data_IF_013203889155
#
_entry.id   IF_013203889155
#
_cell.length_a   1.000
_cell.length_b   1.000
_cell.length_c   1.000
_cell.angle_alpha   90.00
_cell.angle_beta   90.00
_cell.angle_gamma   90.00
#
_symmetry.space_group_name_H-M   'P 1'
#
loop_
_entity.id
_entity.type
_entity.pdbx_description
1 polymer ?
#
# COMPACT_ATOMS: atom_id res chain seq x y z
N UNK A 1 40.49 -0.09 -8.02
CA UNK A 1 38.66 -0.72 -7.36
C UNK A 1 37.96 0.12 -8.67
N UNK A 2 37.71 -1.28 -9.27
CA UNK A 2 36.91 -1.19 -10.54
C UNK A 2 35.32 -0.65 -9.94
N UNK A 3 34.64 0.22 -10.55
CA UNK A 3 32.89 0.35 -10.30
C UNK A 3 32.34 -0.73 -11.04
N UNK A 4 31.59 -1.82 -10.24
CA UNK A 4 30.46 -2.52 -10.78
C UNK A 4 29.12 -1.96 -11.11
N UNK A 5 29.10 -2.16 -12.60
CA UNK A 5 27.97 -1.86 -13.09
C UNK A 5 27.11 -2.75 -13.09
N UNK A 6 26.00 -2.19 -12.16
CA UNK A 6 24.81 -3.52 -11.66
C UNK A 6 23.54 -3.13 -13.15
N UNK A 7 23.86 -3.89 -14.02
CA UNK A 7 22.80 -3.88 -15.15
C UNK A 7 21.77 -4.23 -14.63
N UNK A 8 20.95 -2.65 -14.14
CA UNK A 8 19.32 -3.09 -14.33
C UNK A 8 18.68 -3.45 -15.46
N UNK A 9 18.48 -4.84 -15.98
CA UNK A 9 18.09 -5.33 -17.16
C UNK A 9 17.28 -6.84 -16.80
N UNK A 10 15.76 -6.33 -16.83
CA UNK A 10 14.73 -7.20 -16.87
C UNK A 10 13.98 -6.99 -16.36
N UNK A 11 13.03 -6.28 -16.94
CA UNK A 11 11.13 -6.76 -16.56
C UNK A 11 10.54 -5.22 -17.09
N UNK A 12 10.32 -5.19 -18.37
CA UNK A 12 9.26 -4.14 -18.64
C UNK A 12 8.99 -4.50 -20.41
N UNK A 13 8.40 -5.20 -20.71
CA UNK A 13 7.98 -5.64 -21.97
C UNK A 13 6.43 -5.56 -22.10
N UNK A 14 5.36 -4.58 -21.58
CA UNK A 14 4.16 -3.73 -21.57
C UNK A 14 4.35 -2.63 -22.57
N UNK A 15 3.50 -3.03 -23.50
CA UNK A 15 3.52 -1.46 -24.85
C UNK A 15 3.42 -0.50 -23.75
N UNK A 16 4.10 0.77 -24.27
CA UNK A 16 4.36 1.87 -23.60
C UNK A 16 2.85 2.59 -23.95
N UNK A 17 2.03 3.14 -23.34
CA UNK A 17 1.20 4.30 -23.01
C UNK A 17 2.91 5.37 -21.72
N UNK A 18 2.59 6.59 -22.35
CA UNK A 18 3.71 7.54 -21.31
C UNK A 18 3.42 7.31 -20.10
N UNK A 19 4.36 6.51 -19.63
CA UNK A 19 4.65 6.37 -17.97
C UNK A 19 5.27 7.92 -17.70
N UNK A 20 4.93 8.45 -17.09
CA UNK A 20 5.07 10.03 -16.22
C UNK A 20 6.88 9.43 -15.19
N UNK A 21 7.83 9.92 -16.14
CA UNK A 21 8.82 9.65 -15.20
C UNK A 21 9.71 10.33 -14.93
N UNK A 22 9.95 10.63 -13.52
CA UNK A 22 10.48 11.57 -12.67
C UNK A 22 11.74 11.64 -12.76
N UNK A 23 12.10 12.96 -13.46
CA UNK A 23 13.09 13.70 -13.88
C UNK A 23 13.95 14.39 -13.23
N UNK A 24 14.79 13.89 -11.97
CA UNK A 24 15.99 14.83 -11.13
C UNK A 24 16.35 15.91 -12.32
N UNK A 25 16.24 16.92 -11.46
CA UNK A 25 17.16 18.34 -12.05
C UNK A 25 18.36 18.25 -11.83
N UNK A 26 19.00 18.71 -12.81
CA UNK A 26 20.74 19.30 -12.02
C UNK A 26 21.08 19.54 -10.98
N UNK A 27 22.10 18.93 -10.26
CA UNK A 27 22.38 19.25 -9.05
C UNK A 27 23.01 20.44 -8.58
N UNK A 28 22.64 21.23 -7.62
CA UNK A 28 22.70 22.33 -7.23
C UNK A 28 23.05 22.04 -5.75
N UNK A 29 24.36 22.38 -5.29
CA UNK A 29 25.17 22.04 -3.93
C UNK A 29 24.59 23.21 -3.04
N UNK A 30 24.57 24.47 -3.20
CA UNK A 30 24.07 25.38 -3.01
C UNK A 30 22.86 25.51 -2.14
N UNK A 31 21.60 25.09 -3.15
CA UNK A 31 20.51 25.33 -3.12
C UNK A 31 19.47 23.66 -4.06
N UNK A 32 20.14 22.40 -2.90
CA UNK A 32 19.67 21.31 -3.27
C UNK A 32 18.25 21.31 -3.10
N UNK A 33 18.08 20.32 -4.39
CA UNK A 33 16.26 20.03 -4.84
C UNK A 33 15.64 18.88 -3.50
N UNK A 34 14.85 19.29 -2.66
CA UNK A 34 14.33 18.38 -1.79
C UNK A 34 13.31 17.39 -2.16
N UNK A 35 12.99 17.16 -3.17
CA UNK A 35 12.06 16.22 -3.88
C UNK A 35 12.82 15.49 -4.78
N UNK A 36 14.09 15.70 -5.56
CA UNK A 36 15.02 14.92 -6.36
C UNK A 36 15.74 13.81 -4.77
N UNK A 37 16.24 14.50 -3.92
CA UNK A 37 16.82 13.94 -2.44
C UNK A 37 15.63 13.09 -2.19
N UNK A 38 14.44 13.33 -2.06
CA UNK A 38 13.30 12.40 -1.78
C UNK A 38 13.38 11.08 -3.23
N UNK A 39 13.35 11.45 -3.88
CA UNK A 39 13.41 10.57 -5.43
C UNK A 39 14.07 9.59 -5.31
N UNK A 40 15.49 10.33 -5.25
CA UNK A 40 17.20 9.55 -5.38
C UNK A 40 17.03 8.80 -4.58
N UNK A 41 16.94 9.02 -2.84
CA UNK A 41 17.09 8.35 -1.59
C UNK A 41 16.63 6.48 -1.60
N UNK A 42 17.60 5.77 -1.66
CA UNK A 42 17.35 4.24 -1.46
C UNK A 42 17.55 3.87 -0.44
N UNK A 43 17.77 4.65 0.87
CA UNK A 43 17.86 3.64 1.82
C UNK A 43 16.06 3.62 2.87
N UNK A 44 14.99 3.43 2.42
CA UNK A 44 14.00 2.65 2.48
C UNK A 44 13.27 2.55 0.79
N UNK A 45 13.46 0.67 0.76
CA UNK A 45 12.83 0.34 -0.53
C UNK A 45 11.86 0.70 -0.98
N UNK A 46 11.21 1.19 -2.65
CA UNK A 46 10.27 2.09 -3.24
C UNK A 46 10.37 1.55 -4.44
N UNK A 47 9.16 0.70 -5.06
CA UNK A 47 8.87 1.05 -6.47
C UNK A 47 9.64 2.47 -6.62
N UNK A 48 10.15 2.35 -8.11
CA UNK A 48 10.36 3.48 -8.35
C UNK A 48 9.67 4.34 -9.21
N UNK A 49 8.64 3.43 -9.78
CA UNK A 49 7.17 4.51 -10.94
C UNK A 49 6.26 4.67 -9.34
N UNK A 50 6.14 4.13 -8.85
CA UNK A 50 5.35 4.18 -7.36
C UNK A 50 5.74 5.45 -6.78
N UNK A 51 7.37 5.73 -6.63
CA UNK A 51 7.91 6.72 -5.85
C UNK A 51 8.26 8.13 -6.56
N UNK A 52 8.09 7.85 -7.97
CA UNK A 52 7.36 9.09 -8.91
C UNK A 52 6.40 9.18 -8.49
N UNK A 53 5.57 8.67 -8.49
CA UNK A 53 4.15 9.59 -8.85
C UNK A 53 3.68 9.97 -7.06
N UNK A 54 4.27 9.40 -5.73
CA UNK A 54 4.62 9.84 -4.82
C UNK A 54 4.80 11.38 -4.57
N UNK A 55 5.69 11.72 -5.33
CA UNK A 55 6.84 12.72 -5.30
C UNK A 55 5.82 13.77 -5.85
N UNK A 56 5.48 13.57 -7.14
CA UNK A 56 4.67 14.56 -8.33
C UNK A 56 2.94 14.89 -7.20
N UNK A 57 2.47 13.90 -6.96
CA UNK A 57 1.65 13.95 -5.46
C UNK A 57 1.84 15.08 -4.57
N UNK A 58 2.72 15.00 -3.58
CA UNK A 58 3.65 16.05 -2.77
C UNK A 58 3.86 16.71 -3.45
N UNK A 59 4.15 17.14 -4.93
CA UNK A 59 4.30 18.59 -5.32
C UNK A 59 3.09 19.15 -6.12
N UNK A 60 2.06 18.65 -5.86
CA UNK A 60 0.44 18.90 -6.48
C UNK A 60 0.42 20.70 -5.57
N UNK A 61 -0.29 21.71 -5.88
CA UNK A 61 -0.68 22.84 -5.86
C UNK A 61 -1.78 22.39 -4.53
N UNK A 62 -2.87 21.26 -4.87
CA UNK A 62 -4.34 20.96 -3.87
C UNK A 62 -3.63 20.96 -2.87
N UNK A 63 -1.92 20.49 -2.52
CA UNK A 63 -1.79 20.19 -1.35
C UNK A 63 -1.12 21.18 -0.37
N UNK A 64 -0.35 22.10 -1.31
CA UNK A 64 0.22 23.25 -0.99
C UNK A 64 -0.75 24.34 -0.44
N UNK A 65 -2.12 24.38 -1.41
CA UNK A 65 -2.97 25.78 -1.60
C UNK A 65 -4.32 25.27 -0.24
N UNK A 66 -4.84 24.27 -0.86
CA UNK A 66 -6.05 23.67 -0.62
C UNK A 66 -6.04 22.79 0.26
N UNK A 67 -5.07 22.06 0.86
CA UNK A 67 -5.04 20.88 2.18
C UNK A 67 -6.06 21.48 3.34
N UNK A 68 -5.06 22.58 3.43
CA UNK A 68 -5.95 23.20 5.04
C UNK A 68 -7.34 23.89 4.89
N UNK A 69 -7.13 24.58 4.12
CA UNK A 69 -9.03 24.54 3.95
C UNK A 69 -9.61 23.50 3.92
N UNK A 70 -9.42 22.43 3.16
CA UNK A 70 -10.22 20.94 2.71
C UNK A 70 -9.92 20.49 3.85
N UNK A 71 -9.17 20.17 5.09
CA UNK A 71 -9.07 19.44 6.27
C UNK A 71 -10.08 20.23 7.18
N UNK A 72 -10.27 21.46 6.74
CA UNK A 72 -11.01 22.06 8.13
C UNK A 72 -12.31 21.89 7.84
N UNK A 73 -13.55 22.30 6.16
CA UNK A 73 -14.42 21.70 5.93
C UNK A 73 -14.45 20.26 6.21
N UNK A 74 -13.60 19.19 5.84
CA UNK A 74 -13.81 18.15 6.10
C UNK A 74 -14.16 17.41 7.55
N UNK A 75 -13.39 17.87 8.03
CA UNK A 75 -13.56 17.55 9.86
C UNK A 75 -14.73 18.29 10.20
N UNK A 76 -15.45 19.84 9.75
CA UNK A 76 -16.30 20.20 10.09
C UNK A 76 -17.43 19.20 10.14
N UNK A 77 -17.31 18.76 8.73
CA UNK A 77 -18.70 18.13 8.06
C UNK A 77 -18.61 16.53 8.90
N UNK A 78 -17.63 15.78 8.91
CA UNK A 78 -17.42 14.84 9.81
C UNK A 78 -17.53 14.82 10.95
N UNK A 79 -17.44 15.79 11.91
CA UNK A 79 -17.97 16.13 13.19
C UNK A 79 -19.52 16.15 13.13
N UNK A 80 -20.03 16.78 12.31
CA UNK A 80 -21.26 16.93 12.10
C UNK A 80 -21.87 15.71 11.78
N UNK A 81 -21.64 15.03 10.93
CA UNK A 81 -22.32 13.79 10.56
C UNK A 81 -22.34 12.79 11.78
N UNK A 82 -20.53 12.45 11.80
CA UNK A 82 -20.98 11.78 13.51
C UNK A 82 -21.72 12.13 14.75
N UNK A 83 -22.01 13.34 14.55
CA UNK A 83 -22.66 13.49 15.78
C UNK A 83 -23.73 13.45 15.71
N UNK A 84 -24.96 13.71 14.41
CA UNK A 84 -26.17 13.50 14.08
C UNK A 84 -26.40 12.19 13.65
N UNK A 85 -25.58 11.12 13.11
CA UNK A 85 -25.68 9.59 13.38
C UNK A 85 -26.11 9.12 14.61
N UNK A 86 -25.03 9.52 15.54
CA UNK A 86 -24.98 9.63 16.89
C UNK A 86 -26.46 9.56 17.74
N UNK A 87 -26.95 10.69 17.58
CA UNK A 87 -28.36 11.28 17.96
C UNK A 87 -29.35 10.35 17.50
N UNK A 88 -29.21 9.96 15.93
CA UNK A 88 -30.66 9.24 15.00
C UNK A 88 -30.72 7.86 15.68
N UNK A 89 -32.04 7.26 15.86
CA UNK A 89 -32.51 6.03 16.92
C UNK A 89 -32.24 5.17 15.75
N UNK A 90 -31.74 5.09 14.11
CA UNK A 90 -31.56 4.13 13.57
C UNK A 90 -30.30 4.65 12.93
N UNK A 91 -29.46 3.51 12.02
CA UNK A 91 -28.30 3.41 11.66
C UNK A 91 -28.71 3.15 10.37
N UNK A 92 -27.71 3.67 9.35
CA UNK A 92 -28.28 2.94 7.58
C UNK A 92 -27.25 2.94 7.20
N UNK A 93 -27.01 2.07 5.80
CA UNK A 93 -25.56 2.12 5.52
C UNK A 93 -26.56 2.11 3.98
N UNK A 94 -25.32 2.39 2.75
CA UNK A 94 -26.26 2.35 1.29
C UNK A 94 -24.71 2.53 0.51
N UNK A 95 -24.19 0.82 0.05
CA UNK A 95 -22.67 0.85 -0.25
C UNK A 95 -22.93 1.10 -1.73
N UNK A 96 -24.31 0.82 -2.52
CA UNK A 96 -24.40 0.95 -4.07
C UNK A 96 -23.70 2.21 -4.23
N UNK A 97 -24.41 3.73 -3.51
CA UNK A 97 -23.99 5.48 -3.66
C UNK A 97 -22.58 5.39 -3.47
N UNK A 98 -22.36 4.69 -2.39
CA UNK A 98 -21.10 4.89 -1.43
C UNK A 98 -20.06 4.46 -2.62
N UNK A 99 -19.82 3.40 -3.34
CA UNK A 99 -18.96 2.66 -4.65
C UNK A 99 -18.96 3.63 -5.63
N UNK A 100 -20.01 3.79 -6.16
CA UNK A 100 -20.51 4.53 -6.97
C UNK A 100 -19.74 5.81 -6.88
N UNK A 101 -20.16 6.59 -5.61
CA UNK A 101 -19.84 8.12 -5.76
C UNK A 101 -18.38 8.20 -5.66
N UNK A 102 -17.39 6.96 -4.96
CA UNK A 102 -16.05 7.13 -5.25
C UNK A 102 -15.60 6.96 -6.05
N UNK A 103 -16.20 6.17 -6.97
CA UNK A 103 -15.51 5.95 -8.53
C UNK A 103 -15.56 7.10 -9.44
N UNK A 104 -16.57 7.91 -8.92
CA UNK A 104 -17.24 8.84 -10.25
C UNK A 104 -16.44 10.00 -9.20
N UNK A 105 -16.09 10.14 -8.28
CA UNK A 105 -15.03 11.55 -7.43
C UNK A 105 -13.79 10.96 -7.37
N UNK A 106 -12.81 9.93 -7.70
CA UNK A 106 -11.66 9.62 -8.01
C UNK A 106 -11.52 9.45 -9.81
N UNK A 107 -12.46 9.74 -10.26
CA UNK A 107 -12.64 9.69 -12.31
C UNK A 107 -12.40 11.08 -12.61
N UNK A 108 -13.40 12.15 -11.50
CA UNK A 108 -13.94 13.73 -12.10
C UNK A 108 -12.69 14.57 -11.35
N UNK A 109 -12.38 14.19 -9.57
CA UNK A 109 -11.59 15.19 -9.05
C UNK A 109 -10.08 14.69 -8.81
N UNK A 110 -9.83 13.21 -8.62
CA UNK A 110 -8.11 13.28 -8.04
C UNK A 110 -6.98 12.98 -9.21
N UNK A 111 -6.09 13.34 -9.16
CA UNK A 111 -4.90 13.19 -10.11
C UNK A 111 -4.34 11.94 -10.38
N UNK A 112 -4.15 11.60 -11.68
CA UNK A 112 -3.79 10.60 -11.89
C UNK A 112 -2.78 9.84 -11.15
N UNK A 113 -2.03 10.11 -10.41
CA UNK A 113 -0.82 9.85 -9.53
C UNK A 113 -1.73 9.32 -8.27
N UNK A 114 -2.36 9.73 -7.65
CA UNK A 114 -3.19 9.71 -6.60
C UNK A 114 -4.12 8.44 -6.87
N UNK A 115 -4.82 8.40 -8.21
CA UNK A 115 -5.81 7.50 -8.79
C UNK A 115 -4.50 6.10 -8.35
N UNK A 116 -3.60 5.93 -9.16
CA UNK A 116 -2.11 4.97 -9.32
C UNK A 116 -2.09 4.53 -8.23
N UNK A 117 -1.43 5.17 -7.07
CA UNK A 117 -0.99 4.94 -5.55
C UNK A 117 -2.52 4.31 -4.85
N UNK A 118 -3.46 4.59 -5.29
CA UNK A 118 -4.76 4.11 -4.52
C UNK A 118 -5.28 2.43 -5.01
N UNK A 119 -5.30 2.12 -6.45
CA UNK A 119 -5.50 1.31 -6.93
C UNK A 119 -4.16 0.67 -6.71
N UNK A 120 -3.09 0.60 -6.75
CA UNK A 120 -1.98 -0.19 -6.55
C UNK A 120 -1.89 -0.79 -5.20
N UNK A 121 -2.27 0.26 -4.19
CA UNK A 121 -1.88 -0.38 -3.11
C UNK A 121 -3.22 -1.13 -2.87
N UNK A 122 -4.33 -1.45 -3.06
CA UNK A 122 -4.99 -2.27 -2.83
C UNK A 122 -4.45 -3.83 -3.39
N UNK A 123 -3.81 -3.78 -4.13
CA UNK A 123 -3.07 -5.10 -5.38
C UNK A 123 -2.16 -5.47 -4.32
N UNK A 124 -1.19 -4.29 -3.64
CA UNK A 124 -0.20 -4.57 -2.63
C UNK A 124 -0.43 -5.03 -1.72
N UNK A 125 -1.69 -4.72 -0.64
CA UNK A 125 -2.06 -5.22 0.44
C UNK A 125 -2.84 -6.93 -0.31
N UNK A 126 -3.12 -7.05 -1.22
CA UNK A 126 -3.64 -8.77 -1.18
C UNK A 126 -2.07 -9.41 -1.41
N UNK A 127 -1.51 -8.97 -1.77
CA UNK A 127 0.02 -9.58 -1.86
C UNK A 127 0.46 -9.67 -0.59
N UNK A 128 0.52 -8.93 0.34
CA UNK A 128 1.24 -8.79 1.67
C UNK A 128 0.25 -9.75 2.31
N UNK A 129 -0.72 -9.82 2.59
CA UNK A 129 -1.86 -11.12 3.11
C UNK A 129 -1.57 -12.32 2.55
N UNK A 130 -1.48 -12.19 1.36
CA UNK A 130 -1.30 -13.72 0.82
C UNK A 130 0.03 -14.23 1.06
N UNK A 131 1.14 -13.65 1.12
CA UNK A 131 2.39 -13.73 1.67
C UNK A 131 2.01 -14.30 2.89
N UNK A 132 2.17 -14.04 4.03
CA UNK A 132 1.41 -13.67 5.58
C UNK A 132 0.92 -14.93 5.31
N UNK A 133 -0.31 -15.70 4.98
CA UNK A 133 -0.59 -16.91 4.66
C UNK A 133 0.46 -17.86 4.12
N UNK A 134 0.64 -17.52 2.80
CA UNK A 134 1.84 -18.80 2.43
C UNK A 134 2.84 -19.09 3.09
N UNK A 135 3.28 -18.34 4.31
CA UNK A 135 4.06 -18.53 5.31
C UNK A 135 3.73 -18.54 6.26
N UNK A 136 2.55 -18.83 6.87
CA UNK A 136 2.24 -18.47 8.29
C UNK A 136 1.80 -19.96 8.90
N UNK A 137 1.07 -20.14 9.96
CA UNK A 137 0.99 -21.41 10.63
C UNK A 137 0.05 -22.18 10.13
N UNK A 138 -0.90 -21.64 8.92
CA UNK A 138 -1.59 -22.30 7.89
C UNK A 138 -1.99 -21.71 6.61
N UNK A 139 -1.37 -22.54 5.73
CA UNK A 139 -1.75 -22.21 4.39
C UNK A 139 -2.88 -22.53 3.74
N UNK A 140 -3.81 -22.65 4.17
CA UNK A 140 -5.21 -22.63 3.48
C UNK A 140 -5.96 -21.95 3.94
N UNK A 141 -5.96 -21.13 4.85
CA UNK A 141 -6.67 -19.74 5.04
C UNK A 141 -6.88 -18.87 3.61
N UNK A 142 -8.16 -18.57 3.77
CA UNK A 142 -8.44 -18.10 2.43
C UNK A 142 -7.52 -16.78 2.29
N UNK A 143 -7.35 -16.77 0.86
CA UNK A 143 -6.33 -15.71 0.27
C UNK A 143 -7.49 -15.01 -0.47
N UNK A 144 -7.13 -13.55 -0.11
CA UNK A 144 -7.37 -12.05 -0.79
C UNK A 144 -7.44 -12.63 -2.18
N UNK A 145 -8.45 -11.77 -3.18
CA UNK A 145 -8.84 -11.71 -4.58
C UNK A 145 -8.46 -10.37 -5.27
N UNK A 146 -8.31 -9.60 -4.31
CA UNK A 146 -8.69 -8.00 -4.31
C UNK A 146 -7.55 -7.18 -5.44
N UNK A 147 -7.65 -7.65 -6.30
CA UNK A 147 -6.45 -7.27 -7.39
C UNK A 147 -7.41 -6.43 -8.91
N UNK A 148 -7.53 -4.74 -8.43
CA UNK A 148 -8.64 -3.94 -9.06
C UNK A 148 -7.10 -3.66 -10.08
N UNK A 149 -7.80 -2.52 -11.17
CA UNK A 149 -6.61 -2.65 -12.47
C UNK A 149 -6.99 -1.23 -12.89
N UNK A 150 -8.27 -0.72 -12.30
CA UNK A 150 -8.63 0.39 -12.55
C UNK A 150 -9.63 1.28 -11.59
N UNK A 151 -9.94 2.49 -11.50
CA UNK A 151 -10.48 3.13 -10.77
C UNK A 151 -11.95 2.06 -10.47
N UNK A 152 -12.26 2.06 -11.67
CA UNK A 152 -13.96 1.49 -12.30
C UNK A 152 -14.19 0.55 -11.50
N UNK A 153 -13.33 -0.79 -11.14
CA UNK A 153 -12.68 -1.48 -10.28
C UNK A 153 -13.30 -1.69 -8.49
N UNK A 154 -12.93 -0.49 -7.98
CA UNK A 154 -12.99 -0.07 -6.99
C UNK A 154 -14.63 0.07 -6.97
N UNK A 155 -15.24 0.34 -7.42
CA UNK A 155 -16.97 0.62 -7.39
C UNK A 155 -17.24 -0.83 -7.74
N UNK A 156 -16.64 -2.04 -7.46
CA UNK A 156 -17.24 -3.74 -7.77
C UNK A 156 -16.72 -3.40 -6.22
N UNK A 157 -16.84 -2.99 -5.00
CA UNK A 157 -17.07 -3.16 -3.25
C UNK A 157 -15.82 -3.22 -2.32
N UNK A 158 -14.36 -2.57 -3.32
CA UNK A 158 -13.29 -2.64 -3.27
C UNK A 158 -12.81 -1.89 -1.86
N UNK A 159 -13.38 -0.87 -1.32
CA UNK A 159 -12.98 -0.13 -0.52
C UNK A 159 -13.73 -0.78 0.65
N UNK A 160 -14.64 -1.55 1.21
CA UNK A 160 -15.18 -2.20 1.66
C UNK A 160 -14.89 -3.59 2.00
N UNK A 161 -14.41 -4.64 1.05
CA UNK A 161 -13.21 -5.67 0.62
C UNK A 161 -12.28 -5.86 1.63
N UNK A 162 -11.19 -4.88 1.14
CA UNK A 162 -10.13 -4.32 1.72
C UNK A 162 -10.30 -4.15 3.00
N UNK A 163 -10.79 -3.41 3.54
CA UNK A 163 -10.53 -4.12 5.45
C UNK A 163 -11.62 -4.70 6.01
N UNK A 164 -12.18 -5.33 5.20
CA UNK A 164 -12.91 -6.71 5.88
C UNK A 164 -12.07 -7.86 5.79
N UNK A 165 -11.36 -7.60 4.55
CA UNK A 165 -10.02 -9.10 4.40
C UNK A 165 -8.77 -8.70 5.70
N UNK A 166 -8.80 -7.66 6.21
CA UNK A 166 -7.81 -7.22 7.08
C UNK A 166 -7.78 -7.88 8.38
N UNK A 167 -9.33 -7.95 8.92
CA UNK A 167 -9.86 -8.12 9.80
C UNK A 167 -10.35 -9.98 10.13
N UNK A 168 -10.84 -10.40 9.03
CA UNK A 168 -10.69 -11.71 8.79
C UNK A 168 -9.58 -12.27 9.20
N UNK A 169 -8.55 -11.86 8.04
CA UNK A 169 -7.50 -12.41 8.57
C UNK A 169 -6.39 -12.43 9.81
N UNK A 170 -6.75 -11.37 10.42
CA UNK A 170 -6.31 -11.11 11.98
C UNK A 170 -7.13 -12.20 12.69
N UNK A 171 -8.73 -12.75 12.44
CA UNK A 171 -9.08 -13.40 13.22
C UNK A 171 -8.63 -14.83 12.93
N UNK A 172 -8.54 -15.20 11.74
CA UNK A 172 -8.37 -16.69 10.84
C UNK A 172 -6.89 -17.02 11.52
N UNK A 173 -5.70 -16.31 11.15
CA UNK A 173 -4.19 -15.91 11.77
C UNK A 173 -4.33 -16.54 13.10
N UNK A 174 -5.14 -16.28 13.81
CA UNK A 174 -4.97 -16.35 15.43
C UNK A 174 -5.29 -17.77 15.44
N UNK A 175 -6.39 -18.07 15.14
CA UNK A 175 -6.89 -19.63 15.00
C UNK A 175 -6.01 -20.47 14.49
N UNK A 176 -5.33 -20.14 13.56
CA UNK A 176 -3.84 -21.18 12.74
C UNK A 176 -3.46 -21.02 13.99
N UNK A 177 -2.93 -19.91 14.35
CA UNK A 177 -1.24 -19.68 15.54
C UNK A 177 -1.84 -21.22 16.46
N UNK A 178 -3.41 -20.87 16.87
CA UNK A 178 -3.68 -21.56 18.46
C UNK A 178 -3.66 -23.16 18.12
N UNK A 179 -4.27 -23.76 16.55
CA UNK A 179 -4.16 -24.91 16.34
C UNK A 179 -2.69 -25.49 15.79
N UNK A 180 -1.84 -24.63 15.39
CA UNK A 180 -0.50 -25.22 15.17
C UNK A 180 0.60 -23.92 16.01
N UNK A 181 0.16 -24.56 17.16
CA UNK A 181 1.25 -23.72 18.10
C UNK A 181 2.81 -23.96 18.28
N UNK A 182 3.41 -24.92 17.07
CA UNK A 182 5.10 -25.56 17.25
C UNK A 182 5.38 -24.27 15.55
N UNK A 183 4.61 -23.75 15.11
CA UNK A 183 4.94 -23.21 13.69
C UNK A 183 5.95 -22.40 13.56
N UNK A 184 6.10 -21.75 14.90
CA UNK A 184 7.63 -20.79 14.99
C UNK A 184 8.72 -21.54 14.77
N UNK A 185 8.71 -22.99 15.36
CA UNK A 185 9.71 -23.56 15.77
C UNK A 185 10.49 -24.36 14.61
N UNK A 186 9.45 -24.30 13.39
CA UNK A 186 9.61 -24.77 11.93
C UNK A 186 9.92 -23.81 11.18
N UNK A 187 9.65 -22.39 11.30
CA UNK A 187 9.76 -21.27 10.09
C UNK A 187 11.08 -21.35 10.17
N UNK A 188 12.47 -21.21 11.57
CA UNK A 188 13.61 -21.00 10.73
C UNK A 188 14.65 -22.22 9.61
N UNK A 189 13.72 -23.29 9.75
CA UNK A 189 14.08 -24.37 8.55
C UNK A 189 13.47 -24.13 7.17
N UNK A 190 12.82 -23.26 7.01
CA UNK A 190 11.88 -23.21 5.72
C UNK A 190 12.27 -21.89 5.11
N UNK A 191 12.09 -22.50 3.32
CA UNK A 191 12.33 -21.54 2.39
C UNK A 191 11.15 -20.79 2.30
N UNK A 192 11.33 -19.43 2.46
CA UNK A 192 10.00 -18.48 1.99
C UNK A 192 9.66 -18.97 1.15
N UNK A 193 8.08 -18.82 1.19
CA UNK A 193 7.49 -19.00 -0.39
C UNK A 193 7.01 -17.70 -1.11
N UNK A 194 7.13 -16.96 -2.26
CA UNK A 194 7.40 -15.91 -2.65
C UNK A 194 6.19 -16.22 -3.89
N UNK A 195 5.39 -16.52 -4.12
CA UNK A 195 4.90 -17.12 -4.86
C UNK A 195 3.57 -16.19 -4.88
N UNK A 196 2.69 -15.74 -4.25
CA UNK A 196 1.78 -14.41 -3.97
C UNK A 196 2.24 -13.26 -3.89
N UNK A 197 4.10 -12.90 -4.04
CA UNK A 197 4.39 -11.76 -4.67
C UNK A 197 4.45 -11.75 -6.16
N UNK A 198 3.42 -11.44 -6.32
CA UNK A 198 3.10 -10.69 -7.86
C UNK A 198 3.55 -9.86 -8.38
N UNK A 199 3.81 -9.01 -9.89
CA UNK A 199 3.48 -7.73 -10.49
C UNK A 199 1.95 -7.32 -10.73
N UNK A 200 1.89 -6.02 -10.19
CA UNK A 200 0.51 -5.79 -9.87
C UNK A 200 0.14 -4.84 -10.94
N UNK A 201 -0.85 -5.22 -12.34
CA UNK A 201 -1.16 -4.38 -13.25
C UNK A 201 -2.29 -3.24 -13.10
N UNK A 202 -1.54 -1.76 -13.43
CA UNK A 202 -2.79 -1.22 -12.64
C UNK A 202 -2.92 0.36 -14.03
N UNK A 203 -3.97 0.35 -14.56
CA UNK A 203 -4.62 0.91 -15.66
C UNK A 203 -5.26 2.24 -15.06
N UNK A 204 -4.20 3.21 -14.86
CA UNK A 204 -4.34 4.72 -15.33
C UNK A 204 -4.09 5.35 -16.55
N UNK A 205 -4.98 6.42 -16.64
CA UNK A 205 -4.77 7.17 -18.25
C UNK A 205 -4.51 8.26 -17.12
N UNK A 206 -3.03 8.96 -17.61
CA UNK A 206 -1.99 9.86 -17.31
C UNK A 206 -2.21 11.01 -17.95
N UNK A 207 -2.74 10.99 -19.31
CA UNK A 207 -3.08 12.03 -20.52
C UNK A 207 -3.94 12.57 -20.68
N UNK A 208 -5.21 12.19 -19.93
CA UNK A 208 -6.61 12.44 -19.47
C UNK A 208 -6.31 13.66 -18.79
N UNK A 209 -5.72 14.98 -19.09
CA UNK A 209 -6.20 16.55 -18.76
C UNK A 209 -7.81 16.78 -18.34
N UNK A 210 -8.09 16.83 -16.90
CA UNK A 210 -9.34 17.54 -16.78
C UNK A 210 -9.14 18.08 -16.00
N UNK A 211 -9.81 19.93 -16.25
CA UNK A 211 -9.54 20.32 -15.14
C UNK A 211 -10.18 20.68 -13.75
N UNK A 212 -10.90 19.45 -13.88
CA UNK A 212 -11.27 19.07 -12.35
C UNK A 212 -10.33 18.16 -11.43
N UNK A 213 -9.69 17.39 -12.58
CA UNK A 213 -9.01 15.80 -12.18
C UNK A 213 -7.39 16.52 -10.91
N UNK A 214 -7.59 17.68 -10.37
CA UNK A 214 -6.19 18.31 -10.02
C UNK A 214 -5.80 17.74 -8.24
N UNK A 215 -7.02 17.08 -7.39
CA UNK A 215 -6.91 16.57 -5.93
C UNK A 215 -5.80 15.91 -5.61
N UNK A 216 -4.96 16.24 -5.21
CA UNK A 216 -3.75 15.38 -4.50
C UNK A 216 -4.32 14.28 -3.90
N UNK A 217 -3.61 12.50 -3.36
CA UNK A 217 -4.25 11.96 -2.77
C UNK A 217 -4.59 12.28 -1.24
N UNK A 218 -3.55 13.39 -0.43
CA UNK A 218 -4.23 13.44 1.02
C UNK A 218 -5.51 14.34 0.88
N UNK A 219 -5.68 15.21 0.08
CA UNK A 219 -6.71 16.23 -0.03
C UNK A 219 -7.73 15.53 -0.37
N UNK A 220 -7.58 14.42 -1.41
CA UNK A 220 -8.65 13.58 -1.99
C UNK A 220 -9.17 12.43 -0.41
N UNK A 221 -8.62 12.13 0.21
CA UNK A 221 -8.66 11.25 0.88
C UNK A 221 -9.93 12.18 2.14
N UNK A 222 -8.99 13.13 2.24
CA UNK A 222 -9.83 14.20 3.26
C UNK A 222 -11.32 14.29 3.04
N UNK A 223 -11.74 14.62 1.56
CA UNK A 223 -12.97 14.45 0.99
C UNK A 223 -13.58 13.32 1.41
N UNK A 224 -13.07 12.12 0.86
CA UNK A 224 -13.52 11.02 0.30
C UNK A 224 -14.53 10.55 2.26
N UNK A 225 -13.46 10.68 2.91
CA UNK A 225 -13.63 10.17 4.40
C UNK A 225 -15.04 10.78 4.72
N UNK A 226 -15.39 11.48 4.54
CA UNK A 226 -17.31 12.42 4.39
C UNK A 226 -17.96 11.71 4.00
N UNK A 227 -17.60 11.86 2.81
CA UNK A 227 -18.63 11.00 2.33
C UNK A 227 -18.80 9.41 2.85
N UNK A 228 -17.36 8.75 2.65
CA UNK A 228 -17.34 7.60 3.43
C UNK A 228 -18.16 7.08 4.60
N UNK A 229 -18.25 8.28 5.54
CA UNK A 229 -18.90 8.17 6.96
C UNK A 229 -20.41 8.85 6.61
N UNK A 230 -20.77 9.34 5.41
CA UNK A 230 -22.22 9.79 5.41
C UNK A 230 -22.98 8.52 4.84
N UNK A 231 -22.55 7.67 4.33
CA UNK A 231 -22.84 6.43 3.27
C UNK A 231 -22.94 4.89 4.23
N UNK A 232 -22.37 5.20 5.35
CA UNK A 232 -22.28 4.05 6.05
C UNK A 232 -22.04 3.88 7.35
N UNK A 233 -22.65 2.81 7.85
CA UNK A 233 -22.83 2.72 9.57
C UNK A 233 -21.81 3.60 10.54
N UNK A 234 -22.37 3.84 11.72
CA UNK A 234 -21.04 4.63 12.45
C UNK A 234 -20.35 3.21 13.06
N UNK A 235 -20.52 2.47 12.66
CA UNK A 235 -19.91 1.25 13.25
C UNK A 235 -19.21 0.66 12.22
N UNK A 236 -19.24 0.77 10.94
CA UNK A 236 -18.61 0.04 9.81
C UNK A 236 -17.45 1.72 8.96
N UNK A 237 -17.97 2.67 9.84
CA UNK A 237 -16.85 3.75 9.15
C UNK A 237 -15.65 3.41 10.76
N UNK A 238 -16.16 3.32 11.90
CA UNK A 238 -15.07 2.86 12.61
C UNK A 238 -14.64 2.26 12.70
N UNK A 239 -14.66 0.73 12.38
CA UNK A 239 -14.11 -0.33 11.52
C UNK A 239 -13.20 -0.11 10.42
N UNK A 240 -13.88 0.85 9.79
CA UNK A 240 -12.59 0.73 8.06
C UNK A 240 -11.25 1.68 9.19
N UNK A 241 -11.75 3.18 10.03
CA UNK A 241 -10.68 3.92 10.35
C UNK A 241 -9.77 2.92 11.59
N UNK A 242 -10.05 1.90 12.34
CA UNK A 242 -9.16 1.35 13.16
C UNK A 242 -8.81 0.27 12.57
N UNK A 243 -9.18 -0.39 10.98
CA UNK A 243 -8.10 -0.79 10.50
C UNK A 243 -6.78 -0.27 9.74
N UNK A 244 -6.70 0.76 10.21
CA UNK A 244 -5.51 1.45 9.78
C UNK A 244 -5.00 1.39 10.95
N UNK A 245 -4.65 1.15 11.96
CA UNK A 245 -3.97 0.65 13.34
C UNK A 245 -3.35 -0.71 13.33
N UNK A 246 -3.66 -1.32 12.22
CA UNK A 246 -3.03 -2.56 12.43
C UNK A 246 -1.58 -2.76 11.50
N UNK A 247 -0.99 -1.61 11.18
CA UNK A 247 0.22 -1.72 10.28
C UNK A 247 1.47 -2.17 11.66
N UNK A 248 1.14 -2.21 12.61
CA UNK A 248 2.18 -2.26 13.85
C UNK A 248 2.24 -4.15 13.52
N UNK A 249 0.62 -4.61 13.66
CA UNK A 249 0.56 -6.10 13.99
C UNK A 249 1.12 -6.82 12.62
N UNK A 250 0.83 -6.22 11.59
CA UNK A 250 0.93 -6.81 10.08
C UNK A 250 2.75 -7.03 10.34
N UNK A 251 3.04 -5.78 11.04
CA UNK A 251 4.97 -5.76 10.97
C UNK A 251 5.45 -6.46 11.81
N UNK A 252 4.46 -7.16 12.92
CA UNK A 252 5.15 -8.19 13.51
C UNK A 252 5.20 -9.66 13.20
N UNK A 253 4.33 -9.35 12.51
CA UNK A 253 4.33 -11.14 11.57
C UNK A 253 5.21 -11.12 10.63
N UNK A 254 5.10 -9.46 9.92
CA UNK A 254 6.43 -10.19 8.93
C UNK A 254 7.66 -9.73 9.10
N UNK A 255 8.06 -9.90 10.37
CA UNK A 255 8.82 -9.76 11.01
C UNK A 255 9.60 -10.85 11.87
N UNK A 256 8.57 -11.57 12.31
CA UNK A 256 9.05 -12.93 12.57
C UNK A 256 8.77 -13.92 11.36
N UNK A 257 8.30 -13.52 10.30
CA UNK A 257 8.74 -14.71 9.06
C UNK A 257 9.95 -14.52 8.61
N UNK A 258 10.48 -12.91 8.34
CA UNK A 258 11.69 -12.45 7.38
C UNK A 258 12.68 -13.14 8.28
N UNK A 259 12.88 -12.60 9.93
CA UNK A 259 13.82 -12.46 10.72
C UNK A 259 14.52 -11.14 11.14
N UNK A 260 14.02 -9.77 9.97
CA UNK A 260 13.85 -8.88 10.28
C UNK A 260 13.25 -7.99 10.69
N UNK A 261 13.21 -7.36 11.80
CA UNK A 261 12.60 -6.36 12.95
C UNK A 261 13.08 -4.95 12.18
N UNK A 262 13.63 -4.42 11.30
CA UNK A 262 14.14 -3.17 11.38
C UNK A 262 12.79 -2.36 10.88
N UNK A 263 11.77 -3.05 10.26
CA UNK A 263 10.76 -2.76 9.66
C UNK A 263 10.19 -2.05 10.46
N UNK A 264 10.37 -2.61 12.00
CA UNK A 264 8.70 -2.03 12.84
C UNK A 264 9.68 -0.81 13.30
N UNK A 265 10.63 -0.43 12.73
CA UNK A 265 10.97 0.92 13.56
C UNK A 265 10.35 2.21 12.52
N UNK A 266 10.24 1.68 11.39
CA UNK A 266 9.87 2.52 10.07
C UNK A 266 8.14 2.92 10.28
N UNK A 267 7.16 1.69 10.63
CA UNK A 267 6.32 1.60 10.68
C UNK A 267 5.46 2.73 11.53
N UNK A 268 4.48 3.39 11.00
CA UNK A 268 3.55 4.43 12.25
C UNK A 268 2.52 4.60 12.76
N UNK A 269 1.52 3.97 11.93
CA UNK A 269 0.07 3.45 12.58
C UNK A 269 0.90 2.56 13.66
N UNK A 270 0.25 3.22 15.12
CA UNK A 270 1.14 1.85 15.73
C UNK A 270 0.11 2.15 17.22
N UNK A 271 0.24 1.15 17.96
CA UNK A 271 -0.91 0.98 19.47
C UNK A 271 -2.14 0.68 19.19
N UNK A 272 -2.40 -0.04 18.13
CA UNK A 272 -3.90 -0.35 18.25
C UNK A 272 -4.76 -0.41 19.44
N UNK A 273 -4.26 -0.96 20.24
CA UNK A 273 -4.93 -0.48 21.57
C UNK A 273 -5.04 1.00 22.05
N UNK A 274 -4.68 2.32 21.46
CA UNK A 274 -5.06 3.18 21.59
C UNK A 274 -4.84 4.10 20.40
N UNK A 275 -6.11 3.58 19.61
CA UNK A 275 -6.39 4.01 18.25
C UNK A 275 -5.95 6.30 17.96
N UNK A 276 -6.04 6.25 16.84
CA UNK A 276 -5.79 7.64 16.59
C UNK A 276 -7.61 8.16 16.41
N UNK A 277 -7.91 9.43 16.61
CA UNK A 277 -8.77 10.01 16.05
C UNK A 277 -9.46 9.72 14.50
N UNK A 278 -10.89 9.40 14.06
CA UNK A 278 -10.99 9.33 12.71
C UNK A 278 -10.97 10.61 12.43
N UNK A 279 -10.53 11.74 12.93
CA UNK A 279 -10.47 13.37 12.14
C UNK A 279 -8.84 12.83 11.54
N UNK A 280 -7.93 11.70 12.00
CA UNK A 280 -6.52 11.96 11.22
C UNK A 280 -6.37 10.80 10.50
N UNK A 281 -7.44 10.05 9.89
CA UNK A 281 -7.74 9.02 9.43
C UNK A 281 -7.16 8.92 7.76
N UNK A 282 -7.15 10.60 7.42
CA UNK A 282 -5.95 10.41 6.17
C UNK A 282 -4.95 10.49 5.93
N UNK A 283 -4.49 10.97 6.95
CA UNK A 283 -2.69 11.00 7.48
C UNK A 283 -2.74 9.65 7.38
N UNK A 284 -3.03 8.95 8.54
CA UNK A 284 -3.11 7.33 8.85
C UNK A 284 -2.98 6.12 7.63
N UNK A 285 -3.98 6.58 6.46
CA UNK A 285 -4.01 6.47 5.39
C UNK A 285 -2.96 6.66 4.47
N UNK A 286 -2.86 7.53 4.63
CA UNK A 286 -1.40 7.75 3.62
C UNK A 286 -0.40 6.85 4.02
N UNK A 287 0.04 7.07 5.66
CA UNK A 287 1.15 6.05 5.69
C UNK A 287 0.84 4.78 5.59
N UNK A 288 -0.62 3.91 5.92
CA UNK A 288 -0.83 2.67 5.53
C UNK A 288 -0.28 2.28 4.01
N UNK A 289 -0.66 3.30 3.21
CA UNK A 289 -0.34 3.13 1.86
C UNK A 289 1.24 2.82 1.63
N UNK A 290 2.07 4.27 1.91
CA UNK A 290 3.71 4.15 2.28
C UNK A 290 4.31 2.86 2.58
N UNK A 291 3.33 2.31 3.97
CA UNK A 291 4.39 1.24 4.57
C UNK A 291 3.85 -0.07 3.94
N UNK A 292 2.49 -0.42 3.16
CA UNK A 292 2.26 -1.38 1.99
C UNK A 292 3.45 -1.22 0.69
N UNK A 293 3.65 -0.06 0.49
CA UNK A 293 4.85 0.06 -0.69
C UNK A 293 5.96 -0.69 -0.22
N UNK A 294 6.47 0.14 1.35
CA UNK A 294 8.01 -0.48 1.75
C UNK A 294 7.97 -1.94 1.92
N UNK A 295 7.38 -2.64 2.45
CA UNK A 295 7.23 -4.10 2.70
C UNK A 295 7.17 -4.94 1.09
N UNK A 296 6.00 -4.28 0.57
CA UNK A 296 6.03 -5.17 -0.59
C UNK A 296 7.10 -5.00 -1.76
N UNK A 297 8.13 -3.91 -1.86
CA UNK A 297 9.00 -3.65 -2.41
C UNK A 297 10.31 -5.25 -2.09
N UNK A 298 10.04 -4.53 -0.30
CA UNK A 298 11.09 -5.31 0.23
C UNK A 298 11.13 -6.86 -0.07
N UNK A 299 9.83 -7.38 -0.28
CA UNK A 299 9.23 -8.98 -0.63
C UNK A 299 10.01 -9.29 -1.77
N UNK A 300 9.57 -7.83 -2.64
CA UNK A 300 10.17 -8.10 -4.25
C UNK A 300 12.01 -8.60 -4.16
N UNK A 301 12.12 -7.71 -3.97
CA UNK A 301 13.82 -7.92 -3.47
C UNK A 301 14.53 -9.00 -2.93
N UNK A 302 13.50 -9.41 -1.88
CA UNK A 302 14.05 -11.09 -1.18
C UNK A 302 13.58 -12.00 -2.17
N UNK A 303 13.02 -11.75 -2.74
CA UNK A 303 12.46 -13.16 -3.72
C UNK A 303 13.69 -12.87 -5.12
N UNK A 304 13.70 -11.70 -5.66
CA UNK A 304 15.36 -11.94 -6.59
C UNK A 304 16.47 -12.38 -5.81
N UNK A 305 16.70 -12.15 -4.69
CA UNK A 305 17.87 -12.41 -4.04
C UNK A 305 17.67 -14.51 -3.68
N UNK A 306 16.60 -14.57 -3.30
CA UNK A 306 16.51 -16.12 -2.95
C UNK A 306 16.76 -16.69 -3.98
N UNK A 307 15.66 -16.52 -5.50
CA UNK A 307 16.09 -16.94 -6.51
C UNK A 307 17.54 -17.10 -7.17
N UNK A 308 18.34 -15.91 -6.90
CA UNK A 308 19.82 -15.60 -7.59
C UNK A 308 20.58 -16.99 -7.12
N UNK A 309 19.92 -17.21 -5.29
CA UNK A 309 21.04 -17.86 -4.53
C UNK A 309 20.97 -19.24 -4.97
N UNK A 310 19.43 -19.59 -5.47
CA UNK A 310 19.24 -21.07 -5.75
C UNK A 310 19.78 -21.34 -6.75
N UNK A 311 19.95 -20.53 -8.25
CA UNK A 311 20.48 -20.33 -9.43
C UNK A 311 21.97 -20.69 -9.25
N UNK A 312 22.85 -19.88 -8.26
CA UNK A 312 24.40 -20.34 -7.99
C UNK A 312 24.80 -21.68 -7.84
N UNK A 313 23.50 -22.42 -6.63
CA UNK A 313 24.13 -23.62 -5.92
C UNK A 313 23.86 -24.40 -7.23
N UNK A 314 22.94 -24.02 -8.48
CA UNK A 314 23.01 -25.03 -9.42
C UNK A 314 23.66 -25.55 -10.53
N UNK A 315 24.88 -24.50 -10.56
CA UNK A 315 25.66 -24.16 -11.52
C UNK A 315 26.66 -25.32 -11.08
N UNK A 316 27.01 -25.79 -12.25
CA UNK A 316 28.09 -27.43 -12.18
C UNK A 316 29.66 -26.38 -11.91
N UNK A 317 29.82 -27.33 -10.83
CA UNK A 317 31.23 -26.88 -10.57
C UNK A 317 31.89 -28.07 -11.64
N UNK A 318 32.68 -26.93 -12.64
CA UNK A 318 33.46 -27.67 -13.30
C UNK A 318 34.78 -28.00 -12.44
N UNK A 319 34.94 -29.36 -12.24
CA UNK A 319 35.89 -29.82 -12.03
C UNK A 319 37.40 -29.33 -12.66
N UNK A 320 37.99 -28.63 -12.18
CA UNK A 320 39.39 -28.98 -12.35
C UNK A 320 40.11 -30.20 -12.30
N UNK A 321 39.80 -30.92 -13.83
CA UNK A 321 40.97 -32.22 -13.82
C UNK A 321 42.09 -31.93 -14.17
N UNK A 322 42.93 -32.24 -12.94
CA UNK A 322 44.42 -32.38 -13.27
C UNK A 322 44.91 -32.80 -14.86
N UNK A 323 45.87 -32.41 -15.63
CA UNK A 323 46.71 -32.90 -16.43
C UNK A 323 47.46 -31.81 -16.65
N UNK A 324 48.54 -32.87 -16.74
CA UNK A 324 50.16 -32.64 -17.00
C UNK A 324 51.23 -31.83 -16.33
#
# INVERSE_FOLDING_TARGET
>A
MTPVNVSYSAFSSVKSAVQPDYLPKQRDRQNPNAWDALYLDQAIPVDQFAKGCMVRDLQNWTRSYLLIPIKVIANILLALIMTVKRFLPFQFSHYWLMHHAASWFLKTFVSPEACYLIVRHICLGSNIVNFLIDNGPDPTIEKSKLYPHTVDDLAKNAFLEHDLILYNFVFDYHEAQKKNSNWLKELPKQTLNFDSIQPVQVEIDFEQKSWFRGLDLESAIELFKVFYSLCLTSEEFERAVLSLEFDENFGCYFSQLTGDYSWNHVITNRHPLAPESPFAAARNLLLHGIITEYLHRYLELRKEMQTAGNAGVDAPSHALTDAG
#
